data_IF_544981140239
#
_entry.id   IF_544981140239
#
_cell.length_a   1.000
_cell.length_b   1.000
_cell.length_c   1.000
_cell.angle_alpha   90.00
_cell.angle_beta   90.00
_cell.angle_gamma   90.00
#
_symmetry.space_group_name_H-M   'P 1'
#
loop_
_entity.id
_entity.type
_entity.pdbx_description
1 polymer ?
#
# COMPACT_ATOMS: atom_id res chain seq x y z
N UNK A 1 12.95 2.11 8.89
CA UNK A 1 11.51 1.50 8.24
C UNK A 1 12.45 0.70 6.84
N UNK A 2 12.03 -0.73 6.42
CA UNK A 2 12.04 -0.62 4.91
C UNK A 2 10.67 -0.38 3.85
N UNK A 3 11.05 0.11 3.02
CA UNK A 3 9.78 -0.44 1.84
C UNK A 3 10.58 -1.70 1.08
N UNK A 4 9.44 -2.52 0.25
CA UNK A 4 10.14 -3.55 -0.29
C UNK A 4 8.86 -3.35 -1.46
N UNK A 5 8.87 -3.26 -2.83
CA UNK A 5 7.88 -2.89 -3.53
C UNK A 5 7.57 -4.27 -4.46
N UNK A 6 6.50 -5.18 -4.33
CA UNK A 6 6.40 -6.67 -4.73
C UNK A 6 5.94 -6.65 -6.09
N UNK A 7 4.79 -5.63 -6.28
CA UNK A 7 4.07 -5.57 -7.42
C UNK A 7 3.89 -4.30 -8.26
N UNK A 8 4.22 -4.49 -9.00
CA UNK A 8 4.30 -2.99 -10.41
C UNK A 8 4.56 -3.43 -11.84
N UNK A 9 4.18 -2.20 -12.54
CA UNK A 9 4.02 -2.46 -14.34
C UNK A 9 5.61 -3.04 -14.91
N UNK A 10 6.26 -2.60 -13.97
CA UNK A 10 7.43 -3.32 -14.58
C UNK A 10 8.25 -4.03 -12.98
N UNK A 11 9.38 -4.97 -13.47
CA UNK A 11 9.79 -5.44 -12.82
C UNK A 11 11.57 -5.72 -12.79
N UNK A 12 12.24 -6.10 -11.49
CA UNK A 12 13.61 -5.93 -11.75
C UNK A 12 13.75 -7.88 -12.17
N UNK A 13 14.79 -7.92 -13.05
CA UNK A 13 15.13 -9.58 -13.86
C UNK A 13 14.80 -10.21 -12.36
N UNK A 14 14.51 -11.21 -12.75
CA UNK A 14 14.00 -12.32 -11.96
C UNK A 14 12.63 -12.63 -11.33
N UNK A 15 11.76 -10.81 -11.32
CA UNK A 15 10.92 -10.83 -11.07
C UNK A 15 9.82 -11.11 -11.97
N UNK A 16 8.49 -10.90 -11.47
CA UNK A 16 7.03 -11.05 -12.75
C UNK A 16 6.56 -9.54 -12.31
N UNK A 17 6.20 -8.74 -13.65
CA UNK A 17 5.74 -7.81 -13.49
C UNK A 17 4.28 -7.91 -13.64
N UNK A 18 3.60 -7.04 -14.07
CA UNK A 18 1.88 -7.17 -14.14
C UNK A 18 1.31 -5.80 -13.98
N UNK A 19 -0.23 -5.31 -14.51
CA UNK A 19 -0.64 -4.03 -13.99
C UNK A 19 -0.97 -4.03 -12.83
N UNK A 20 -0.58 -2.99 -11.78
CA UNK A 20 -1.02 -3.09 -10.26
C UNK A 20 -0.14 -2.36 -9.64
N UNK A 21 0.02 -2.50 -8.59
CA UNK A 21 0.80 -1.80 -7.58
C UNK A 21 0.69 -2.83 -6.16
N UNK A 22 1.85 -3.11 -5.31
CA UNK A 22 2.13 -3.61 -4.08
C UNK A 22 3.04 -3.16 -3.54
N UNK A 23 3.10 -2.98 -1.80
CA UNK A 23 4.57 -2.81 -1.38
C UNK A 23 4.67 -3.04 -0.14
N UNK A 24 5.32 -3.84 0.67
CA UNK A 24 5.75 -4.19 1.87
C UNK A 24 6.60 -3.01 2.17
N UNK A 25 5.98 -2.90 3.91
CA UNK A 25 6.52 -1.89 4.88
C UNK A 25 7.11 -2.86 5.84
N UNK A 26 8.14 -2.76 6.27
CA UNK A 26 8.39 -3.65 7.49
C UNK A 26 9.01 -2.79 8.42
N UNK A 27 8.45 -2.85 9.65
CA UNK A 27 8.56 -1.64 10.65
C UNK A 27 9.38 -2.47 11.80
N UNK A 28 9.57 -2.14 12.77
CA UNK A 28 10.41 -2.58 14.11
C UNK A 28 9.61 -4.11 14.37
N UNK A 29 7.95 -3.60 14.58
CA UNK A 29 7.07 -4.52 14.96
C UNK A 29 5.77 -5.14 14.55
N UNK A 30 5.84 -4.62 12.45
CA UNK A 30 5.03 -5.31 11.98
C UNK A 30 5.51 -4.68 10.56
N UNK A 31 4.91 -6.10 9.89
CA UNK A 31 4.71 -6.22 8.28
C UNK A 31 3.59 -5.43 7.55
N UNK A 32 3.50 -4.49 7.31
CA UNK A 32 2.40 -4.12 6.46
C UNK A 32 2.50 -4.42 4.97
N UNK A 33 1.01 -5.09 4.32
CA UNK A 33 1.20 -5.02 2.76
C UNK A 33 0.27 -4.10 2.47
N UNK A 34 0.95 -2.70 1.66
CA UNK A 34 0.48 -1.85 1.07
C UNK A 34 -0.60 -2.29 0.04
N UNK A 35 -2.12 -2.57 -0.92
CA UNK A 35 -2.52 -2.75 -1.74
C UNK A 35 -1.93 -4.74 -2.24
N UNK A 36 -2.63 -4.64 -3.35
CA UNK A 36 -2.46 -6.59 -3.86
C UNK A 36 -1.76 -7.03 -5.32
N UNK A 37 -2.40 -5.58 -5.76
CA UNK A 37 -1.83 -5.90 -7.11
C UNK A 37 -3.11 -6.44 -8.04
N UNK A 38 -3.30 -6.53 -9.54
CA UNK A 38 -4.47 -7.20 -10.07
C UNK A 38 -4.71 -8.95 -9.68
N UNK A 39 -3.48 -9.62 -9.75
CA UNK A 39 -2.63 -10.68 -9.99
C UNK A 39 -2.62 -11.59 -8.53
N UNK A 40 -3.10 -11.87 -7.94
CA UNK A 40 -2.60 -12.57 -6.31
C UNK A 40 -1.62 -13.49 -6.49
N UNK A 41 -1.75 -14.33 -7.40
CA UNK A 41 -0.51 -15.70 -7.72
C UNK A 41 0.66 -14.87 -8.38
N UNK A 42 0.91 -13.84 -8.96
CA UNK A 42 1.91 -13.05 -9.31
C UNK A 42 2.32 -12.46 -8.26
N UNK A 43 1.45 -11.53 -7.41
CA UNK A 43 2.01 -11.10 -6.14
C UNK A 43 2.55 -12.16 -5.03
N UNK A 44 1.79 -13.51 -4.81
CA UNK A 44 2.54 -14.55 -4.13
C UNK A 44 3.90 -15.06 -4.28
N UNK A 45 3.98 -15.19 -5.80
CA UNK A 45 5.10 -15.59 -6.48
C UNK A 45 6.45 -14.90 -6.23
N UNK A 46 6.31 -13.20 -6.89
CA UNK A 46 6.86 -11.82 -6.21
C UNK A 46 7.77 -12.20 -4.90
N UNK A 47 6.94 -12.44 -3.88
CA UNK A 47 7.02 -11.95 -2.26
C UNK A 47 8.16 -13.78 -2.06
N UNK A 48 7.68 -14.78 -2.66
CA UNK A 48 8.85 -16.00 -2.67
C UNK A 48 10.21 -15.71 -3.00
N UNK A 49 10.11 -15.01 -4.50
CA UNK A 49 11.16 -14.72 -4.71
C UNK A 49 12.19 -14.01 -4.20
N UNK A 50 11.37 -12.58 -3.63
CA UNK A 50 12.01 -11.96 -2.58
C UNK A 50 12.72 -12.76 -1.14
N UNK A 51 12.03 -13.47 -0.95
CA UNK A 51 12.12 -14.74 0.26
C UNK A 51 11.12 -14.04 1.11
N UNK A 52 10.18 -13.04 1.30
CA UNK A 52 9.04 -12.46 1.99
C UNK A 52 8.18 -13.44 2.22
N UNK A 53 7.63 -14.21 2.84
CA UNK A 53 6.36 -14.74 4.06
C UNK A 53 5.34 -14.16 4.01
N UNK A 54 3.96 -14.45 3.08
CA UNK A 54 2.93 -13.89 3.10
C UNK A 54 2.03 -14.01 4.77
N UNK A 55 2.29 -14.93 5.40
CA UNK A 55 2.15 -15.16 6.81
C UNK A 55 2.84 -14.34 7.47
N UNK A 56 3.45 -13.34 7.39
CA UNK A 56 4.49 -12.99 8.03
C UNK A 56 3.39 -11.59 8.05
N UNK A 57 2.88 -11.22 7.33
CA UNK A 57 2.13 -9.68 7.28
C UNK A 57 0.86 -9.81 8.27
N UNK A 58 0.84 -8.59 9.30
CA UNK A 58 0.24 -8.25 10.52
C UNK A 58 -1.21 -7.20 9.82
N UNK A 59 -0.81 -6.78 8.84
CA UNK A 59 -1.70 -5.47 8.57
C UNK A 59 -1.81 -5.16 7.10
N UNK A 60 -2.84 -5.97 6.45
CA UNK A 60 -3.25 -5.15 5.11
C UNK A 60 -3.84 -3.86 4.97
N UNK A 61 -3.43 -2.90 3.90
CA UNK A 61 -3.80 -1.50 3.75
C UNK A 61 -4.21 -1.38 2.03
N UNK A 62 -5.41 -1.29 2.25
CA UNK A 62 -5.73 -1.08 0.74
C UNK A 62 -6.36 0.29 0.60
N UNK A 63 -5.65 1.11 -0.51
CA UNK A 63 -5.26 1.88 -1.08
C UNK A 63 -6.70 2.64 -1.43
N UNK A 64 -7.60 2.28 -2.20
CA UNK A 64 -9.19 2.65 -3.46
C UNK A 64 -9.30 0.80 -3.53
N UNK A 65 -10.78 0.92 -4.26
CA UNK A 65 -11.03 0.25 -4.94
C UNK A 65 -11.48 -0.27 -6.37
N UNK A 66 -9.86 -0.02 -7.00
CA UNK A 66 -9.75 -0.48 -8.20
C UNK A 66 -8.77 -1.85 -8.52
N UNK A 67 -9.22 -2.67 -9.54
CA UNK A 67 -8.88 -4.05 -9.39
C UNK A 67 -7.43 -4.45 -9.59
N UNK A 68 -6.03 -3.22 -9.96
CA UNK A 68 -5.37 -3.56 -9.90
C UNK A 68 -4.55 -3.25 -8.69
N UNK A 69 -5.23 -3.07 -7.80
CA UNK A 69 -5.10 -2.61 -6.12
C UNK A 69 -5.45 -3.64 -5.20
N UNK A 70 -6.77 -4.09 -5.55
CA UNK A 70 -7.39 -5.17 -5.09
C UNK A 70 -7.37 -6.58 -5.71
N UNK A 71 -7.30 -6.72 -6.64
CA UNK A 71 -7.54 -8.13 -7.41
C UNK A 71 -6.89 -9.54 -6.74
N UNK A 72 -5.64 -9.26 -6.18
CA UNK A 72 -5.12 -10.22 -5.30
C UNK A 72 -5.74 -10.46 -3.52
N UNK A 73 -6.65 -9.29 -3.46
CA UNK A 73 -6.78 -9.91 -2.12
C UNK A 73 -7.64 -10.89 -1.78
N UNK A 74 -7.86 -11.82 -2.43
CA UNK A 74 -8.87 -13.06 -2.91
C UNK A 74 -7.59 -14.22 -2.27
N UNK A 75 -6.98 -14.31 -3.19
CA UNK A 75 -5.71 -15.28 -2.92
C UNK A 75 -4.86 -15.21 -1.91
N UNK A 76 -4.81 -13.59 -1.66
CA UNK A 76 -3.64 -13.39 0.06
C UNK A 76 -4.50 -14.08 1.32
N UNK A 77 -5.43 -13.54 1.16
CA UNK A 77 -7.14 -14.23 2.08
C UNK A 77 -7.08 -15.41 2.38
N UNK A 78 -6.97 -16.27 1.21
CA UNK A 78 -6.47 -18.04 1.21
C UNK A 78 -5.43 -18.19 1.85
N UNK A 79 -4.32 -17.48 1.75
CA UNK A 79 -2.99 -17.80 2.90
C UNK A 79 -2.92 -17.27 4.10
N UNK A 80 -3.32 -16.24 4.10
CA UNK A 80 -3.00 -15.12 5.48
C UNK A 80 -4.15 -15.26 5.61
N UNK A 81 -5.26 -15.60 6.44
CA UNK A 81 -6.70 -15.27 6.93
C UNK A 81 -6.55 -14.16 7.90
N UNK A 82 -5.36 -14.24 8.84
CA UNK A 82 -5.61 -13.55 10.13
C UNK A 82 -5.01 -11.95 10.07
N UNK A 83 -4.94 -11.63 8.89
CA UNK A 83 -4.61 -9.93 9.07
C UNK A 83 -5.45 -9.31 9.25
N UNK A 84 -5.52 -8.29 9.64
CA UNK A 84 -6.28 -7.03 9.86
C UNK A 84 -5.98 -5.98 8.51
N UNK A 85 -7.28 -6.17 8.36
CA UNK A 85 -7.72 -5.08 7.32
C UNK A 85 -7.75 -3.83 7.17
N UNK A 86 -7.25 -3.08 6.58
CA UNK A 86 -7.80 -1.10 6.65
C UNK A 86 -8.38 -0.71 5.43
N UNK A 87 -9.09 -0.66 5.03
CA UNK A 87 -9.74 0.34 3.97
C UNK A 87 -11.01 1.50 3.99
N UNK A 88 -10.79 2.29 2.67
CA UNK A 88 -11.65 3.50 2.78
C UNK A 88 -12.85 2.91 2.98
N UNK A 89 -13.93 3.78 3.83
CA UNK A 89 -15.21 3.72 4.15
C UNK A 89 -15.59 3.62 2.90
N UNK A 90 -15.98 4.02 2.04
CA UNK A 90 -16.04 4.48 1.19
C UNK A 90 -16.69 3.05 0.13
N UNK A 91 -15.76 1.34 0.31
CA UNK A 91 -15.44 0.68 -0.22
C UNK A 91 -16.52 -0.24 -0.11
N UNK A 92 -17.26 -0.51 -0.92
CA UNK A 92 -18.94 -1.21 -1.62
C UNK A 92 -18.83 -2.20 -0.19
N UNK A 93 -20.21 -2.35 0.39
CA UNK A 93 -20.39 -3.45 1.26
C UNK A 93 -20.94 -4.64 0.51
N UNK A 94 -20.63 -5.19 -0.59
CA UNK A 94 -20.20 -6.24 -1.23
C UNK A 94 -19.07 -6.49 -0.28
N UNK A 95 -18.12 -6.03 -1.10
CA UNK A 95 -16.76 -6.26 -1.41
C UNK A 95 -15.93 -6.32 0.56
N UNK A 96 -16.10 -5.47 1.10
CA UNK A 96 -15.85 -5.70 2.31
C UNK A 96 -16.39 -6.50 3.22
N UNK A 97 -17.73 -7.37 2.94
CA UNK A 97 -18.48 -8.47 3.60
C UNK A 97 -17.20 -9.91 2.73
N UNK A 98 -16.99 -9.70 1.37
CA UNK A 98 -16.94 -10.46 0.88
C UNK A 98 -14.88 -10.66 1.84
N UNK A 99 -14.73 -9.48 2.05
CA UNK A 99 -13.07 -9.77 2.93
C UNK A 99 -13.36 -10.62 3.97
N UNK A 100 -14.35 -10.06 5.05
CA UNK A 100 -14.74 -10.53 5.91
C UNK A 100 -15.30 -12.04 6.18
N UNK A 101 -15.40 -12.51 5.20
CA UNK A 101 -16.25 -14.04 4.82
C UNK A 101 -14.90 -14.63 4.83
N UNK A 102 -13.98 -14.21 3.76
CA UNK A 102 -12.84 -14.86 3.55
C UNK A 102 -11.90 -15.14 5.05
N UNK A 103 -11.74 -14.95 5.63
CA UNK A 103 -11.50 -14.33 6.84
C UNK A 103 -11.74 -16.01 8.23
N UNK A 104 -13.29 -16.04 7.82
CA UNK A 104 -14.01 -16.71 8.67
C UNK A 104 -14.27 -18.15 8.13
N UNK A 105 -13.38 -18.49 7.14
CA UNK A 105 -13.37 -19.35 6.78
C UNK A 105 -12.80 -21.12 7.61
N UNK A 106 -13.75 -22.35 8.32
CA UNK A 106 -13.94 -23.30 9.04
C UNK A 106 -12.61 -24.19 9.13
N UNK A 107 -11.77 -24.25 7.80
CA UNK A 107 -10.85 -24.91 7.62
C UNK A 107 -8.83 -24.57 8.43
N UNK A 108 -9.32 -23.13 9.02
CA UNK A 108 -7.98 -22.65 9.93
C UNK A 108 -8.09 -22.29 11.19
N UNK A 109 -9.20 -23.17 12.12
CA UNK A 109 -9.12 -23.14 13.12
C UNK A 109 -8.31 -23.46 13.83
N UNK A 110 -7.04 -22.98 14.28
CA UNK A 110 -5.63 -23.60 15.07
C UNK A 110 -6.98 -23.99 16.62
N UNK A 111 -7.02 -25.52 16.52
CA UNK A 111 -7.54 -25.93 17.67
C UNK A 111 -6.44 -26.28 18.59
N UNK A 112 -6.44 -24.82 19.18
CA UNK A 112 -5.71 -24.97 20.87
C UNK A 112 -6.57 -25.15 21.93
N UNK A 113 -6.66 -26.31 22.45
CA UNK A 113 -7.29 -26.86 23.65
C UNK A 113 -8.96 -26.54 23.59
N UNK A 114 -9.66 -27.11 22.82
CA UNK A 114 -11.15 -27.16 22.50
C UNK A 114 -12.11 -25.97 22.83
N UNK A 115 -11.59 -24.77 22.77
CA UNK A 115 -12.25 -23.73 22.47
C UNK A 115 -12.59 -23.08 21.27
N UNK A 116 -13.27 -23.12 20.47
CA UNK A 116 -13.56 -22.40 19.06
C UNK A 116 -13.34 -21.04 19.55
N UNK A 117 -12.13 -20.16 19.70
CA UNK A 117 -12.50 -18.70 19.53
C UNK A 117 -12.64 -18.09 17.73
N UNK A 118 -13.66 -17.34 17.57
CA UNK A 118 -13.59 -16.88 16.28
C UNK A 118 -12.53 -15.96 16.52
N UNK A 119 -11.87 -16.42 15.35
CA UNK A 119 -11.02 -15.21 14.93
C UNK A 119 -11.52 -14.40 14.28
N UNK A 120 -12.14 -12.82 14.51
CA UNK A 120 -12.98 -12.23 13.79
C UNK A 120 -12.13 -11.11 13.27
N UNK A 121 -12.05 -11.34 11.81
CA UNK A 121 -10.93 -10.86 11.03
C UNK A 121 -11.34 -9.07 11.16
N UNK A 122 -10.07 -8.44 11.59
CA UNK A 122 -10.71 -6.77 12.05
C UNK A 122 -10.31 -5.96 10.72
N UNK A 123 -11.27 -6.09 9.94
CA UNK A 123 -11.94 -4.83 9.00
C UNK A 123 -12.29 -3.27 9.57
N UNK A 124 -10.83 -2.74 9.46
CA UNK A 124 -10.85 -1.70 9.86
C UNK A 124 -11.56 -0.82 8.31
N UNK A 125 -12.88 0.41 8.42
CA UNK A 125 -12.86 1.34 7.90
C UNK A 125 -12.26 2.52 8.13
N UNK A 126 -11.70 3.27 7.35
CA UNK A 126 -10.76 4.58 6.98
C UNK A 126 -11.30 5.71 6.96
N UNK A 127 -12.03 6.69 7.53
CA UNK A 127 -12.75 7.90 7.02
C UNK A 127 -11.81 9.12 7.36
N UNK A 128 -11.30 8.98 8.74
CA UNK A 128 -10.15 10.41 9.01
C UNK A 128 -8.75 9.73 9.00
N UNK A 129 -7.83 11.03 9.23
CA UNK A 129 -6.45 10.36 9.47
C UNK A 129 -6.58 9.64 10.82
N UNK A 130 -5.68 8.38 10.76
CA UNK A 130 -5.35 8.06 12.10
C UNK A 130 -3.88 7.44 11.88
N UNK A 131 -3.38 6.98 13.17
CA UNK A 131 -2.62 6.16 13.33
C UNK A 131 -3.04 4.74 13.22
N UNK A 132 -1.97 3.70 12.26
CA UNK A 132 -2.10 2.28 12.35
C UNK A 132 -1.65 1.49 12.30
N UNK A 133 -0.14 1.91 13.01
CA UNK A 133 0.52 1.18 14.18
C UNK A 133 2.08 2.41 14.28
N UNK A 134 2.66 2.00 15.12
CA UNK A 134 3.85 2.78 15.69
C UNK A 134 4.95 3.59 14.26
N UNK A 135 4.23 4.80 14.33
CA UNK A 135 5.17 5.25 13.00
C UNK A 135 4.32 5.41 11.52
N UNK A 136 3.44 4.79 11.40
CA UNK A 136 2.38 4.59 9.96
C UNK A 136 1.12 4.97 10.39
N UNK A 137 0.56 5.72 9.62
CA UNK A 137 -0.23 6.71 9.60
C UNK A 137 -1.13 6.64 8.16
N UNK A 138 -2.42 6.58 8.15
CA UNK A 138 -3.37 6.37 6.50
C UNK A 138 -3.25 8.45 6.85
N UNK A 139 -3.74 8.83 5.80
CA UNK A 139 -4.43 9.76 5.50
C UNK A 139 -5.75 10.06 5.67
N UNK A 140 -6.54 9.13 5.75
CA UNK A 140 -7.63 9.18 5.68
C UNK A 140 -8.64 8.86 4.51
N UNK A 141 -9.76 9.20 4.21
CA UNK A 141 -10.16 8.78 3.01
C UNK A 141 -10.39 10.23 1.87
N UNK A 142 -9.65 10.68 1.02
CA UNK A 142 -9.43 11.76 0.23
C UNK A 142 -10.10 11.60 -1.02
N UNK A 143 -10.36 12.75 -2.20
CA UNK A 143 -10.90 12.97 -3.26
C UNK A 143 -12.48 13.05 -3.11
N UNK A 144 -12.76 13.09 -4.90
CA UNK A 144 -14.32 13.15 -5.04
C UNK A 144 -14.91 11.77 -5.15
N UNK A 145 -14.49 11.52 -6.36
CA UNK A 145 -15.24 10.33 -7.61
C UNK A 145 -14.48 9.05 -7.25
N UNK A 146 -12.88 8.80 -7.45
CA UNK A 146 -12.56 7.98 -6.69
C UNK A 146 -11.68 8.21 -5.31
N UNK A 147 -12.59 7.44 -4.48
CA UNK A 147 -11.98 7.91 -2.42
C UNK A 147 -10.73 6.93 -2.75
N UNK A 148 -9.60 7.47 -2.21
CA UNK A 148 -8.40 6.43 -2.21
C UNK A 148 -7.91 7.15 -0.92
N UNK A 149 -7.14 6.64 0.47
CA UNK A 149 -6.13 6.22 1.35
C UNK A 149 -4.64 6.51 0.85
N UNK A 150 -3.78 7.57 1.44
CA UNK A 150 -1.99 6.76 1.01
C UNK A 150 -1.72 6.64 2.76
N UNK A 151 -0.56 5.67 2.93
CA UNK A 151 0.00 5.89 4.09
C UNK A 151 1.22 6.79 4.03
N UNK A 152 1.22 7.17 5.63
CA UNK A 152 2.29 8.69 6.02
C UNK A 152 3.25 7.52 6.99
N UNK A 153 4.65 7.29 6.38
CA UNK A 153 5.50 7.28 6.59
C UNK A 153 6.48 7.71 7.71
N UNK A 154 6.32 7.70 9.37
CA UNK A 154 7.26 8.43 9.62
C UNK A 154 8.86 7.69 9.90
N UNK A 155 10.14 8.54 9.21
CA UNK A 155 11.37 7.73 9.38
C UNK A 155 12.06 8.19 10.58
N UNK A 156 11.95 9.44 11.16
CA UNK A 156 12.27 9.83 12.25
C UNK A 156 13.29 11.26 11.94
N UNK A 157 12.99 11.65 10.66
CA UNK A 157 14.09 12.77 9.97
C UNK A 157 13.01 13.10 9.10
N UNK A 158 11.73 12.84 8.88
CA UNK A 158 10.67 13.09 7.82
C UNK A 158 9.54 12.36 7.55
N UNK A 159 8.48 12.74 6.74
CA UNK A 159 7.68 11.87 6.73
C UNK A 159 7.49 11.26 5.09
N UNK A 160 7.40 10.12 4.81
CA UNK A 160 7.06 9.92 3.46
C UNK A 160 5.88 9.14 3.06
N UNK A 161 5.27 9.47 2.38
CA UNK A 161 3.90 8.99 1.40
C UNK A 161 4.07 8.37 0.56
N UNK A 162 3.23 7.36 0.79
CA UNK A 162 3.20 5.82 -0.31
C UNK A 162 1.54 6.15 -0.60
N UNK A 163 1.62 6.01 -1.93
CA UNK A 163 0.02 6.53 -2.56
C UNK A 163 -0.10 5.15 -3.44
N UNK A 164 -1.52 4.60 -3.64
CA UNK A 164 -1.99 3.89 -4.99
C UNK A 164 -1.60 4.81 -6.21
N UNK A 165 -2.32 5.34 -6.42
CA UNK A 165 -2.33 5.93 -7.71
C UNK A 165 -2.27 7.94 -7.09
N UNK A 166 -2.76 8.31 -6.78
CA UNK A 166 -2.55 9.44 -6.27
C UNK A 166 -4.27 9.97 -6.27
N UNK A 167 -5.35 9.45 -6.72
CA UNK A 167 -6.51 10.05 -7.77
C UNK A 167 -7.37 11.18 -7.19
N UNK A 168 -6.72 11.45 -5.91
CA UNK A 168 -7.20 12.30 -4.88
C UNK A 168 -6.50 14.14 -5.70
N UNK A 169 -4.99 13.29 -6.68
CA UNK A 169 -4.06 14.95 -6.64
C UNK A 169 -2.90 14.87 -5.73
N UNK A 170 -2.14 15.39 -6.10
CA UNK A 170 -0.72 15.73 -4.94
C UNK A 170 -1.19 16.59 -4.41
N UNK A 171 -1.73 17.85 -4.71
CA UNK A 171 -2.31 18.95 -3.57
C UNK A 171 -3.04 18.37 -2.41
N UNK A 172 -3.92 17.60 -2.76
CA UNK A 172 -4.51 16.98 -1.34
C UNK A 172 -4.09 15.81 -0.66
N UNK A 173 -3.19 15.32 -1.11
CA UNK A 173 -2.15 14.65 -0.15
C UNK A 173 -0.98 14.70 0.35
N UNK A 174 -0.34 15.85 -0.47
CA UNK A 174 0.51 16.48 0.40
C UNK A 174 0.04 17.28 1.77
N UNK A 175 -1.31 17.51 1.59
CA UNK A 175 -1.69 18.73 2.30
C UNK A 175 -1.96 17.60 3.63
N UNK A 176 -2.99 16.81 3.08
CA UNK A 176 -3.15 15.54 4.40
C UNK A 176 -1.98 15.08 4.95
N UNK A 177 -0.90 14.61 4.10
CA UNK A 177 0.01 14.34 5.09
C UNK A 177 1.03 15.08 5.58
N UNK A 178 0.72 16.21 5.68
CA UNK A 178 1.69 17.51 5.87
C UNK A 178 0.82 17.45 7.25
N UNK A 179 -0.37 17.36 8.04
CA UNK A 179 -0.81 17.23 9.28
C UNK A 179 -0.33 16.87 9.86
N UNK A 180 1.12 15.62 9.86
CA UNK A 180 1.43 14.78 10.50
C UNK A 180 3.11 15.56 10.92
N UNK A 181 3.35 16.23 9.88
CA UNK A 181 4.76 16.74 9.98
C UNK A 181 5.48 17.03 8.07
N UNK A 182 6.77 17.44 8.40
CA UNK A 182 7.37 17.36 7.34
C UNK A 182 7.61 16.54 5.94
N UNK A 183 6.98 16.40 5.61
CA UNK A 183 6.84 15.77 4.15
C UNK A 183 8.64 15.88 3.39
N UNK A 184 8.61 14.74 3.71
CA UNK A 184 10.79 14.32 2.63
C UNK A 184 10.27 13.46 1.73
N UNK A 185 9.25 13.25 1.21
CA UNK A 185 9.26 12.04 -0.18
C UNK A 185 7.58 11.39 -0.58
N UNK A 186 7.62 11.27 -1.43
CA UNK A 186 6.38 10.44 -2.02
C UNK A 186 6.90 9.11 -2.60
N UNK A 187 5.99 8.26 -2.74
CA UNK A 187 6.30 6.68 -3.45
C UNK A 187 5.07 6.02 -4.03
N UNK A 188 5.20 5.77 -4.99
CA UNK A 188 4.21 4.92 -5.50
C UNK A 188 3.64 5.44 -6.72
N UNK A 189 2.37 5.26 -7.42
CA UNK A 189 1.26 5.99 -8.67
C UNK A 189 1.34 7.35 -8.06
N UNK A 190 1.46 8.02 -8.81
CA UNK A 190 1.16 9.15 -9.27
C UNK A 190 0.35 10.00 -10.41
N UNK A 191 -0.39 9.03 -11.13
CA UNK A 191 -1.24 8.96 -11.97
C UNK A 191 -0.77 10.05 -13.18
N UNK A 192 -1.94 10.58 -13.45
CA UNK A 192 -1.56 12.23 -14.43
C UNK A 192 -1.37 13.04 -13.54
N UNK A 193 -0.43 13.06 -12.56
CA UNK A 193 0.20 14.24 -12.02
C UNK A 193 1.00 15.20 -12.65
N UNK A 194 0.76 16.84 -12.45
CA UNK A 194 1.21 17.50 -13.79
C UNK A 194 2.01 18.40 -12.58
N UNK A 195 1.59 18.83 -11.21
CA UNK A 195 1.68 19.46 -10.48
C UNK A 195 3.67 19.58 -9.81
N UNK A 196 4.10 19.82 -10.96
CA UNK A 196 5.75 19.24 -10.85
C UNK A 196 6.17 20.05 -9.24
N UNK A 197 5.54 21.40 -9.61
CA UNK A 197 6.26 22.20 -8.50
C UNK A 197 5.47 22.26 -7.09
N UNK A 198 4.78 21.11 -6.94
CA UNK A 198 4.71 20.78 -5.37
C UNK A 198 5.83 20.16 -4.97
N UNK A 199 6.58 19.06 -5.69
CA UNK A 199 7.74 18.61 -5.52
C UNK A 199 9.38 18.98 -5.55
N UNK A 200 9.33 20.17 -5.25
CA UNK A 200 10.66 20.57 -5.23
C UNK A 200 11.20 20.76 -3.72
N UNK A 201 10.70 20.66 -2.78
CA UNK A 201 11.06 20.94 -1.30
C UNK A 201 11.30 19.10 -1.03
N UNK A 202 11.00 18.53 -1.65
CA UNK A 202 10.44 16.60 -1.50
C UNK A 202 12.51 15.98 -1.60
N UNK A 203 12.85 15.37 -0.80
CA UNK A 203 14.66 14.63 -0.94
C UNK A 203 14.19 13.62 -2.00
N UNK A 204 12.74 12.64 -2.30
CA UNK A 204 12.13 11.69 -2.88
C UNK A 204 11.47 11.74 -3.77
N UNK A 205 11.58 11.37 -4.92
CA UNK A 205 10.28 11.07 -5.93
C UNK A 205 10.32 9.72 -6.48
N UNK A 206 9.50 9.08 -5.86
CA UNK A 206 9.24 7.64 -6.35
C UNK A 206 8.35 7.51 -7.11
N UNK A 207 8.59 7.17 -8.57
CA UNK A 207 7.21 7.38 -9.50
C UNK A 207 7.45 5.82 -10.08
N UNK A 208 5.82 5.10 -10.21
CA UNK A 208 5.80 3.60 -10.74
C UNK A 208 4.12 3.85 -10.68
N UNK A 209 4.09 2.48 -11.22
CA UNK A 209 2.61 2.03 -11.70
C UNK A 209 2.00 2.45 -12.55
N UNK A 210 0.79 3.81 -12.33
CA UNK A 210 0.26 4.32 -13.37
C UNK A 210 1.08 5.76 -13.61
N UNK A 211 2.00 5.93 -13.29
CA UNK A 211 2.54 7.69 -13.19
C UNK A 211 2.84 7.77 -14.63
N UNK A 212 2.10 8.70 -15.40
CA UNK A 212 2.15 8.77 -16.81
C UNK A 212 3.21 9.90 -17.20
N UNK A 213 3.77 10.94 -16.16
CA UNK A 213 4.56 11.62 -16.41
C UNK A 213 6.11 11.41 -15.94
N UNK A 214 6.65 9.93 -15.66
CA UNK A 214 7.62 9.99 -15.34
C UNK A 214 9.04 10.51 -15.81
N UNK A 215 9.02 10.95 -17.07
CA UNK A 215 10.04 11.10 -17.63
C UNK A 215 10.44 13.34 -17.16
N UNK A 216 9.23 13.65 -17.19
CA UNK A 216 9.26 15.27 -16.93
C UNK A 216 9.68 15.20 -15.03
N UNK A 217 9.41 14.38 -14.10
CA UNK A 217 9.69 14.70 -12.81
C UNK A 217 11.29 14.15 -13.14
N UNK A 218 11.46 12.78 -13.56
CA UNK A 218 13.14 12.80 -13.81
C UNK A 218 13.84 13.87 -14.37
N UNK A 219 13.45 14.76 -14.98
CA UNK A 219 13.76 15.70 -16.16
C UNK A 219 14.30 16.97 -14.84
N UNK A 220 12.87 17.35 -14.37
CA UNK A 220 12.99 18.24 -13.59
C UNK A 220 13.45 18.01 -11.94
N UNK A 221 13.94 16.71 -11.70
CA UNK A 221 14.42 16.52 -10.74
C UNK A 221 15.12 15.50 -10.30
N UNK A 222 15.92 15.06 -11.47
CA UNK A 222 17.17 14.31 -11.45
C UNK A 222 17.83 13.44 -10.16
N UNK A 223 18.35 14.17 -9.24
CA UNK A 223 18.48 13.85 -8.51
C UNK A 223 17.93 13.30 -7.06
N UNK A 224 16.10 13.39 -7.20
CA UNK A 224 15.37 13.13 -5.98
C UNK A 224 14.60 12.17 -7.06
N UNK A 225 14.61 12.18 -8.21
CA UNK A 225 13.79 10.71 -9.15
C UNK A 225 14.35 9.62 -8.92
N UNK A 226 13.39 9.07 -8.16
CA UNK A 226 13.61 7.25 -8.46
C UNK A 226 12.31 6.15 -9.12
N UNK A 227 12.87 5.63 -10.19
CA UNK A 227 12.25 4.44 -10.51
C UNK A 227 11.36 3.19 -9.63
N UNK A 228 9.93 3.16 -9.51
CA UNK A 228 9.96 2.15 -8.73
C UNK A 228 9.50 1.16 -10.04
N UNK A 229 9.46 0.23 -9.10
CA UNK A 229 9.34 -1.29 -9.94
C UNK A 229 9.22 -2.39 -9.17
N UNK A 230 8.62 -3.71 -9.52
CA UNK A 230 8.90 -4.71 -8.62
C UNK A 230 10.36 -5.23 -8.17
N UNK A 231 10.43 -5.11 -6.87
CA UNK A 231 11.70 -5.54 -6.38
C UNK A 231 13.12 -4.24 -6.21
N UNK A 232 12.23 -2.78 -6.09
CA UNK A 232 13.01 -1.60 -5.38
C UNK A 232 12.75 -1.77 -4.07
N UNK A 233 13.94 -1.55 -3.23
CA UNK A 233 13.30 -1.43 -2.08
C UNK A 233 14.44 -0.56 -1.33
N UNK A 234 14.00 0.51 -0.31
CA UNK A 234 14.46 1.75 0.02
C UNK A 234 14.55 1.73 1.46
N UNK A 235 15.25 2.51 2.32
CA UNK A 235 15.56 2.35 4.00
C UNK A 235 15.05 3.54 4.22
N UNK A 236 14.33 4.19 5.15
CA UNK A 236 13.31 5.47 5.48
C UNK A 236 14.34 5.42 7.04
#
# INVERSE_FOLDING_TARGET
MKLTVVYDNEARRGLLSGWGFSCLIQTKDHDILFDTGWDGHLLLDNMRRLSLSPHDIDILVLSHQHWDHIGGVPTFLNVNPDVDIYVPASFSKNLKKEMSTRQSYPGNSASLSGVNVPICPRLHEVKAPREICMGVYTTGELGNDIKEQSLVLDSGKGFYVLAGCAHPGLPAILSAASSFGCVAGIIGGLHDSREHGLLKDLQLIGAGHCTAHKDGFRQMYPEKFAEIFAGYSLEL
#
